data_IF_765707236586
#
_entry.id   IF_765707236586
#
_cell.length_a   1.000
_cell.length_b   1.000
_cell.length_c   1.000
_cell.angle_alpha   90.00
_cell.angle_beta   90.00
_cell.angle_gamma   90.00
#
_symmetry.space_group_name_H-M   'P 1'
#
loop_
_entity.id
_entity.type
_entity.pdbx_description
1 polymer ?
#
# COMPACT_ATOMS: atom_id res chain seq x y z
N UNK A 1 1.01 6.00 -1.58
CA UNK A 1 0.95 6.03 -2.61
C UNK A 1 1.38 7.46 -3.12
N UNK A 2 1.71 7.56 -4.24
CA UNK A 2 1.99 8.69 -5.02
C UNK A 2 0.43 9.48 -4.90
N UNK A 3 0.59 11.36 -4.91
CA UNK A 3 -0.97 11.48 -4.83
C UNK A 3 -1.49 11.90 -5.70
N UNK A 4 -0.97 12.03 -6.90
CA UNK A 4 -1.92 11.89 -8.09
C UNK A 4 -2.22 10.61 -8.94
N UNK A 5 -2.40 9.17 -8.02
CA UNK A 5 -2.74 8.07 -8.41
C UNK A 5 -4.56 8.32 -8.16
N UNK A 6 -5.19 7.48 -9.19
CA UNK A 6 -6.63 7.57 -8.72
C UNK A 6 -7.02 7.43 -7.62
N UNK A 7 -6.25 6.31 -6.84
CA UNK A 7 -6.56 5.51 -5.95
C UNK A 7 -6.84 6.68 -4.34
N UNK A 8 -5.51 7.74 -5.03
CA UNK A 8 -5.18 9.06 -3.37
C UNK A 8 -6.28 9.56 -3.20
N UNK A 9 -7.14 9.69 -3.87
CA UNK A 9 -8.55 10.63 -4.24
C UNK A 9 -9.87 9.92 -2.71
N UNK A 10 -9.75 8.76 -2.78
CA UNK A 10 -10.18 7.96 -1.61
C UNK A 10 -10.17 8.13 -0.47
N UNK A 11 -10.99 8.60 0.59
CA UNK A 11 -10.48 8.73 2.17
C UNK A 11 -9.69 7.35 2.85
N UNK A 12 -10.40 5.80 2.57
CA UNK A 12 -9.59 4.77 2.92
C UNK A 12 -9.89 3.82 1.77
N UNK A 13 -8.85 2.92 1.95
CA UNK A 13 -8.77 2.07 0.78
C UNK A 13 -9.36 0.46 1.03
N UNK A 14 -10.30 0.09 -0.09
CA UNK A 14 -10.75 -1.20 0.08
C UNK A 14 -10.58 -2.42 -0.63
N UNK A 15 -9.48 -3.21 -0.24
CA UNK A 15 -9.34 -4.48 -1.26
C UNK A 15 -9.86 -4.68 -2.47
N UNK A 16 -11.00 -4.91 -2.31
CA UNK A 16 -11.47 -5.38 -3.64
C UNK A 16 -11.40 -4.04 -4.94
N UNK A 17 -11.83 -3.12 -4.41
CA UNK A 17 -11.97 -2.14 -4.71
C UNK A 17 -10.94 -1.28 -5.48
N UNK A 18 -9.57 -1.53 -4.78
CA UNK A 18 -8.55 -0.03 -4.98
C UNK A 18 -7.23 -1.31 -5.06
N UNK A 19 -7.25 -2.55 -4.83
CA UNK A 19 -5.60 -2.83 -5.02
C UNK A 19 -6.03 -3.80 -5.95
N UNK A 20 -6.85 -4.74 -6.80
CA UNK A 20 -6.97 -5.68 -7.65
C UNK A 20 -6.07 -4.76 -9.17
N UNK A 21 -5.19 -5.35 -9.68
CA UNK A 21 -4.92 -4.92 -10.96
C UNK A 21 -4.01 -3.82 -10.73
N UNK A 22 -3.34 -3.50 -9.50
CA UNK A 22 -2.87 -2.00 -9.14
C UNK A 22 -1.08 -2.56 -8.62
N UNK A 23 0.10 -2.33 -9.28
CA UNK A 23 1.39 -2.73 -8.97
C UNK A 23 1.61 -2.53 -7.38
N UNK A 24 1.12 -3.94 -6.78
CA UNK A 24 1.74 -3.62 -4.88
C UNK A 24 2.93 -3.67 -4.30
N UNK A 25 3.45 -3.30 -3.67
CA UNK A 25 4.57 -3.16 -3.00
C UNK A 25 4.39 -3.27 -1.61
N UNK A 26 5.14 -4.35 -1.08
CA UNK A 26 4.84 -4.23 0.61
C UNK A 26 6.00 -5.00 0.99
N UNK A 27 6.19 -4.97 2.84
CA UNK A 27 7.13 -5.55 3.62
C UNK A 27 7.52 -7.12 2.99
N UNK A 28 8.20 -7.35 3.59
CA UNK A 28 8.75 -8.55 3.24
C UNK A 28 8.32 -9.67 4.25
N UNK A 29 7.80 -9.19 5.28
CA UNK A 29 7.13 -9.86 6.43
C UNK A 29 5.56 -10.00 6.05
N UNK A 30 5.38 -9.26 5.38
CA UNK A 30 3.61 -9.29 5.09
C UNK A 30 2.90 -10.34 4.77
N UNK A 31 3.97 -11.40 4.03
CA UNK A 31 3.40 -12.60 3.61
C UNK A 31 3.20 -13.68 4.73
N UNK A 32 3.87 -13.14 6.22
CA UNK A 32 3.92 -13.83 7.17
C UNK A 32 2.49 -13.73 8.14
N UNK A 33 1.57 -12.67 7.44
CA UNK A 33 0.80 -12.08 8.65
C UNK A 33 -0.29 -12.62 8.48
N UNK A 34 -0.74 -13.55 9.15
CA UNK A 34 -2.35 -14.47 8.62
C UNK A 34 -3.13 -13.62 8.91
N UNK A 35 -3.37 -12.52 9.74
CA UNK A 35 -4.16 -11.90 9.62
C UNK A 35 -4.22 -11.18 7.76
N UNK A 36 -3.02 -10.84 7.25
CA UNK A 36 -3.37 -10.19 6.07
C UNK A 36 -4.31 -11.08 5.13
N UNK A 37 -4.24 -12.09 5.37
CA UNK A 37 -5.04 -13.50 4.14
C UNK A 37 -6.75 -13.37 4.36
N UNK A 38 -6.67 -13.04 5.64
CA UNK A 38 -8.12 -12.31 6.51
C UNK A 38 -8.97 -11.21 5.65
N UNK A 39 -7.71 -10.46 6.15
CA UNK A 39 -8.26 -9.03 5.65
C UNK A 39 -8.72 -8.79 4.14
N UNK A 40 -7.49 -9.75 3.14
CA UNK A 40 -8.17 -9.84 1.87
C UNK A 40 -8.92 -10.18 1.45
N UNK A 41 -9.76 -11.20 2.32
CA UNK A 41 -11.39 -12.15 1.90
C UNK A 41 -10.78 -13.13 0.69
N UNK A 42 -9.77 -14.04 0.72
CA UNK A 42 -8.68 -14.56 -0.53
C UNK A 42 -9.16 -14.14 -1.84
N UNK A 43 -8.39 -12.46 -1.60
CA UNK A 43 -7.71 -11.91 -2.90
C UNK A 43 -6.96 -11.51 -3.15
N UNK A 44 -5.89 -12.64 -2.04
CA UNK A 44 -4.58 -12.32 -2.30
C UNK A 44 -3.51 -12.82 -3.33
N UNK A 45 -4.29 -13.46 -4.63
CA UNK A 45 -4.05 -14.39 -5.78
C UNK A 45 -4.32 -13.20 -6.75
N UNK A 46 -5.33 -12.04 -6.24
CA UNK A 46 -5.49 -11.50 -7.11
C UNK A 46 -4.62 -9.96 -7.26
N UNK A 47 -3.71 -10.05 -6.08
CA UNK A 47 -3.26 -8.63 -6.10
C UNK A 47 -1.97 -8.51 -7.06
N UNK A 48 -1.46 -7.87 -7.58
CA UNK A 48 -0.34 -7.65 -8.25
C UNK A 48 1.04 -7.08 -7.41
N UNK A 49 1.16 -8.14 -6.86
CA UNK A 49 2.63 -7.46 -6.02
C UNK A 49 3.78 -7.83 -6.72
N UNK A 50 4.28 -6.55 -7.35
CA UNK A 50 5.56 -6.36 -7.66
C UNK A 50 6.86 -6.24 -7.04
N UNK A 51 6.46 -6.01 -5.74
CA UNK A 51 8.10 -6.43 -5.08
C UNK A 51 8.09 -6.07 -3.44
N UNK A 52 8.78 -6.37 -2.81
CA UNK A 52 8.95 -5.91 -1.46
C UNK A 52 9.77 -5.12 -0.67
N UNK A 53 9.60 -4.75 0.35
CA UNK A 53 10.88 -3.90 1.24
C UNK A 53 10.96 -4.39 2.33
N UNK A 54 12.76 -4.24 2.83
CA UNK A 54 13.14 -4.43 4.15
C UNK A 54 12.66 -3.26 4.98
N UNK A 55 13.21 -1.98 4.30
CA UNK A 55 13.57 -0.93 5.37
C UNK A 55 12.10 0.38 4.00
N UNK A 56 10.92 0.69 4.54
CA UNK A 56 10.20 1.65 4.13
C UNK A 56 10.65 2.85 3.00
N UNK A 57 11.80 3.51 3.62
CA UNK A 57 12.44 4.39 2.96
C UNK A 57 12.58 4.13 1.43
N UNK A 58 13.05 2.78 1.30
CA UNK A 58 13.82 2.25 -0.36
C UNK A 58 12.08 2.31 -1.02
N UNK A 59 11.08 1.67 -0.23
CA UNK A 59 9.41 2.08 -0.97
C UNK A 59 9.19 3.20 -1.36
N UNK A 60 9.05 4.16 -0.29
CA UNK A 60 8.50 5.26 -0.57
C UNK A 60 9.93 6.30 -2.08
N UNK A 61 10.68 6.21 -1.94
CA UNK A 61 11.22 6.42 -3.51
C UNK A 61 10.99 5.86 -4.93
N UNK A 62 10.36 4.58 -5.06
CA UNK A 62 9.43 4.17 -5.56
C UNK A 62 8.31 4.34 -6.17
N UNK A 63 7.42 4.54 -4.93
CA UNK A 63 6.26 5.36 -4.60
C UNK A 63 6.22 6.84 -5.15
N UNK A 64 7.05 7.76 -4.93
CA UNK A 64 7.30 8.89 -4.95
C UNK A 64 7.58 8.60 -6.92
N UNK A 65 8.17 7.92 -7.53
CA UNK A 65 8.43 7.93 -8.79
C UNK A 65 7.18 7.48 -9.94
N UNK A 66 6.73 6.75 -8.61
CA UNK A 66 4.78 6.30 -9.56
C UNK A 66 5.44 4.97 -9.93
N UNK A 67 5.82 3.81 -9.51
CA UNK A 67 6.48 2.61 -9.23
C UNK A 67 5.01 1.47 -9.05
N UNK A 68 4.32 2.43 -7.99
CA UNK A 68 3.18 1.75 -7.33
C UNK A 68 2.53 2.17 -6.42
N UNK A 69 1.74 1.32 -5.42
CA UNK A 69 1.41 1.31 -4.10
C UNK A 69 1.94 0.41 -3.15
N UNK A 70 2.47 1.82 -2.00
CA UNK A 70 3.10 0.44 -1.13
C UNK A 70 2.09 0.64 0.25
N UNK A 71 1.95 -0.81 0.59
CA UNK A 71 1.15 -0.85 1.76
C UNK A 71 1.98 -1.07 2.87
N UNK A 72 1.64 -0.19 4.00
CA UNK A 72 3.04 0.09 5.18
C UNK A 72 2.36 0.94 6.27
N UNK A 73 2.20 0.35 7.34
CA UNK A 73 2.02 1.22 8.43
C UNK A 73 2.36 2.60 8.70
N UNK A 74 0.94 3.06 9.22
CA UNK A 74 0.60 4.76 9.16
C UNK A 74 2.18 5.37 10.45
N UNK A 75 2.11 6.89 9.74
CA UNK A 75 3.62 7.32 10.57
C UNK A 75 5.31 6.69 10.16
N UNK A 76 5.21 5.89 9.07
CA UNK A 76 6.63 5.47 9.21
C UNK A 76 7.34 6.47 8.15
N UNK A 77 6.96 7.29 7.61
CA UNK A 77 7.48 8.16 6.83
C UNK A 77 6.36 9.79 7.22
N UNK A 78 7.03 10.82 7.18
CA UNK A 78 5.96 12.48 7.20
C UNK A 78 5.61 12.30 5.70
N UNK A 79 4.78 12.51 5.69
CA UNK A 79 3.57 12.61 4.16
C UNK A 79 3.06 14.23 4.16
N UNK A 80 3.80 15.01 5.43
CA UNK A 80 3.94 16.48 4.99
C UNK A 80 4.81 17.14 4.35
N UNK A 81 4.15 18.36 3.91
CA UNK A 81 4.69 19.32 2.78
C UNK A 81 4.97 18.85 1.94
N UNK A 82 6.60 19.05 0.69
CA UNK A 82 5.90 19.03 -0.66
C UNK A 82 5.97 17.27 -0.77
N UNK A 83 5.80 16.47 -0.05
CA UNK A 83 5.54 15.13 -0.41
C UNK A 83 5.20 14.85 -1.59
N UNK A 84 5.38 13.98 -2.10
CA UNK A 84 4.33 13.58 -3.62
C UNK A 84 3.45 12.36 -3.45
N UNK A 85 3.37 12.24 -1.55
CA UNK A 85 3.44 10.62 -1.52
C UNK A 85 1.37 11.02 -0.40
N UNK A 86 0.68 10.04 -0.36
CA UNK A 86 -0.67 10.49 0.52
C UNK A 86 -0.31 8.91 1.39
N UNK A 87 -0.78 9.45 1.99
CA UNK A 87 -1.19 8.25 3.10
C UNK A 87 -2.57 7.87 3.17
N UNK A 88 -3.42 6.57 2.85
CA UNK A 88 -4.82 6.11 3.10
C UNK A 88 -5.10 4.74 4.00
N UNK A 89 -5.84 4.81 5.02
CA UNK A 89 -5.69 3.85 5.86
C UNK A 89 -6.68 2.51 5.44
N UNK A 90 -6.38 1.27 5.04
CA UNK A 90 -6.97 0.42 4.86
C UNK A 90 -8.60 0.19 5.80
N UNK A 91 -9.43 -0.24 4.90
CA UNK A 91 -10.59 -0.71 5.01
C UNK A 91 -11.39 -2.08 5.01
N UNK A 92 -11.46 -3.28 5.85
CA UNK A 92 -11.18 -3.09 7.26
C UNK A 92 -10.40 -2.52 7.22
N UNK A 93 -10.15 -1.92 8.60
CA UNK A 93 -8.70 -1.65 9.48
C UNK A 93 -7.91 -3.13 9.86
N UNK A 94 -6.57 -3.03 9.42
CA UNK A 94 -6.01 -4.29 9.63
C UNK A 94 -4.85 -4.30 11.08
N UNK A 95 -5.56 -4.66 12.03
CA UNK A 95 -4.84 -4.86 13.47
C UNK A 95 -4.00 -6.23 13.62
#
# INVERSE_FOLDING_TARGET
MHRHNPVALHAAIFPYLHLIGRPLITSAQMKHLSNFDEWSHDLLDQFNFIGTYNLFYNASLLVKAGAGIALTYEHLIDTAGENRLVFRPLNPELT
#
